data_IF_726735610484
#
_entry.id   IF_726735610484
#
_cell.length_a   1.000
_cell.length_b   1.000
_cell.length_c   1.000
_cell.angle_alpha   90.00
_cell.angle_beta   90.00
_cell.angle_gamma   90.00
#
_symmetry.space_group_name_H-M   'P 1'
#
loop_
_entity.id
_entity.type
_entity.pdbx_description
1 polymer ?
#
# COMPACT_ATOMS: atom_id res chain seq x y z
N UNK A 1 17.69 -18.00 -3.51
CA UNK A 1 16.41 -17.14 -3.11
C UNK A 1 16.46 -16.19 -4.27
N UNK A 2 15.36 -16.29 -5.39
CA UNK A 2 15.72 -15.31 -6.64
C UNK A 2 15.34 -14.19 -6.55
N UNK A 3 15.22 -13.47 -7.60
CA UNK A 3 14.22 -12.20 -7.52
C UNK A 3 12.83 -12.36 -8.51
N UNK A 4 12.17 -13.41 -8.78
CA UNK A 4 11.52 -13.92 -9.19
C UNK A 4 10.00 -14.19 -8.05
N UNK A 5 10.18 -14.06 -6.88
CA UNK A 5 9.39 -14.46 -5.66
C UNK A 5 8.78 -12.95 -5.50
N UNK A 6 9.95 -11.80 -5.55
CA UNK A 6 9.35 -10.41 -5.11
C UNK A 6 8.95 -10.20 -6.48
N UNK A 7 9.06 -9.92 -7.64
CA UNK A 7 8.41 -9.66 -8.86
C UNK A 7 7.42 -10.33 -9.07
N UNK A 8 6.49 -11.62 -9.00
CA UNK A 8 5.70 -12.05 -8.44
C UNK A 8 4.75 -11.27 -7.37
N UNK A 9 4.92 -11.17 -6.31
CA UNK A 9 4.43 -10.58 -4.89
C UNK A 9 4.17 -9.18 -5.97
N UNK A 10 5.28 -8.12 -6.60
CA UNK A 10 4.63 -6.83 -6.88
C UNK A 10 3.99 -6.67 -8.26
N UNK A 11 3.62 -8.06 -8.68
CA UNK A 11 2.29 -8.11 -10.00
C UNK A 11 1.59 -8.22 -9.23
N UNK A 12 1.17 -8.93 -8.58
CA UNK A 12 -0.10 -9.32 -7.75
C UNK A 12 0.00 -8.06 -7.11
N UNK A 13 0.29 -7.38 -6.21
CA UNK A 13 0.07 -6.07 -5.45
C UNK A 13 -1.01 -5.11 -6.55
N UNK A 14 0.09 -4.95 -8.09
CA UNK A 14 -0.40 -3.95 -8.63
C UNK A 14 -1.38 -4.06 -9.57
N UNK A 15 -1.86 -5.41 -9.19
CA UNK A 15 -2.76 -5.94 -10.17
C UNK A 15 -4.22 -5.51 -10.00
N UNK A 16 -4.43 -4.85 -8.64
CA UNK A 16 -5.64 -4.45 -8.78
C UNK A 16 -5.60 -2.81 -9.30
N UNK A 17 -4.50 -1.99 -9.48
CA UNK A 17 -4.45 -0.48 -9.76
C UNK A 17 -4.52 -0.68 -11.39
N UNK A 18 -3.87 -1.85 -12.27
CA UNK A 18 -3.90 -2.09 -13.29
C UNK A 18 -5.72 -2.45 -13.97
N UNK A 19 -6.07 -3.28 -13.25
CA UNK A 19 -7.57 -3.39 -13.27
C UNK A 19 -8.52 -2.48 -13.24
N UNK A 20 -8.39 -1.59 -12.24
CA UNK A 20 -8.74 -0.38 -12.55
C UNK A 20 -8.50 1.00 -13.43
N UNK A 21 -7.33 0.54 -13.76
CA UNK A 21 -6.31 1.90 -14.66
C UNK A 21 -7.09 1.14 -16.36
N UNK A 22 -7.47 0.24 -16.40
CA UNK A 22 -7.77 -0.43 -17.82
C UNK A 22 -9.49 -0.70 -17.87
N UNK A 23 -10.31 -0.31 -17.09
CA UNK A 23 -11.43 -0.72 -16.98
C UNK A 23 -12.21 1.01 -17.49
N UNK A 24 -12.75 0.63 -18.47
CA UNK A 24 -13.76 1.71 -19.32
C UNK A 24 -14.84 1.98 -18.29
N UNK A 25 -14.90 1.08 -17.46
CA UNK A 25 -15.93 1.35 -16.29
C UNK A 25 -15.90 2.59 -15.36
N UNK A 26 -15.03 2.80 -15.25
CA UNK A 26 -14.82 4.31 -14.24
C UNK A 26 -14.22 5.30 -14.92
N UNK A 27 -15.01 6.41 -14.49
CA UNK A 27 -14.89 8.00 -15.65
C UNK A 27 -13.89 9.16 -14.59
N UNK A 28 -13.22 9.25 -15.20
CA UNK A 28 -12.34 10.57 -14.46
C UNK A 28 -12.40 10.56 -13.15
N UNK A 29 -12.67 11.13 -12.24
CA UNK A 29 -12.98 11.40 -11.09
C UNK A 29 -12.91 10.00 -10.38
N UNK A 30 -13.81 8.66 -10.67
CA UNK A 30 -14.08 7.79 -9.67
C UNK A 30 -12.83 6.52 -9.85
N UNK A 31 -11.99 6.87 -10.97
CA UNK A 31 -10.73 6.35 -11.33
C UNK A 31 -9.45 7.01 -10.35
N UNK A 32 -9.17 8.10 -10.16
CA UNK A 32 -8.72 8.66 -8.97
C UNK A 32 -9.26 8.13 -7.78
N UNK A 33 -10.91 8.11 -7.26
CA UNK A 33 -11.13 7.43 -6.00
C UNK A 33 -10.56 6.17 -5.63
N UNK A 34 -10.77 5.20 -6.51
CA UNK A 34 -10.59 4.36 -6.22
C UNK A 34 -8.61 3.83 -6.57
N UNK A 35 -7.99 4.70 -7.20
CA UNK A 35 -6.29 4.90 -6.41
C UNK A 35 -5.61 5.11 -5.25
N UNK A 36 -6.68 6.54 -5.42
CA UNK A 36 -6.84 7.01 -3.77
C UNK A 36 -6.98 5.85 -2.77
N UNK A 37 -8.05 5.52 -3.01
CA UNK A 37 -8.81 3.91 -2.16
C UNK A 37 -7.74 3.01 -1.54
N UNK A 38 -7.04 2.55 -2.96
CA UNK A 38 -6.23 1.32 -2.49
C UNK A 38 -4.70 1.91 -2.11
N UNK A 39 -4.24 3.00 -2.45
CA UNK A 39 -3.53 3.69 -1.85
C UNK A 39 -3.29 3.93 -0.11
N UNK A 40 -4.66 4.27 0.04
CA UNK A 40 -5.09 4.08 1.60
C UNK A 40 -4.67 2.79 2.48
N UNK A 41 -5.10 2.07 1.59
CA UNK A 41 -5.45 0.91 2.36
C UNK A 41 -4.35 -0.40 2.09
N UNK A 42 -3.29 -0.05 1.16
CA UNK A 42 -2.09 -0.47 0.69
C UNK A 42 -0.86 -0.01 2.19
N UNK A 43 -1.15 1.64 2.38
CA UNK A 43 -0.31 1.95 3.52
C UNK A 43 -0.52 2.47 4.66
N UNK A 44 -1.82 1.99 4.72
CA UNK A 44 -2.42 2.66 6.22
C UNK A 44 -1.79 1.94 7.50
N UNK A 45 -1.51 0.45 6.97
CA UNK A 45 -0.37 -0.17 8.37
C UNK A 45 0.63 0.66 8.37
N UNK A 46 1.02 1.49 7.84
CA UNK A 46 2.38 2.65 8.30
C UNK A 46 1.92 3.60 9.51
N UNK A 47 0.89 4.36 9.19
CA UNK A 47 -0.07 5.30 9.17
C UNK A 47 0.13 4.57 10.56
N UNK A 48 -0.73 3.54 11.23
CA UNK A 48 -0.97 2.83 12.47
C UNK A 48 0.61 2.07 12.81
N UNK A 49 1.69 1.87 12.38
CA UNK A 49 2.64 1.62 12.97
C UNK A 49 3.52 2.92 13.39
N UNK A 50 3.31 3.87 12.38
CA UNK A 50 3.38 5.37 13.41
C UNK A 50 2.91 5.75 14.33
N UNK A 51 1.33 5.55 14.38
CA UNK A 51 0.82 5.43 15.63
C UNK A 51 0.85 5.20 16.74
N UNK A 52 0.52 3.40 16.69
CA UNK A 52 1.16 2.73 17.74
C UNK A 52 2.50 2.55 18.16
N UNK A 53 3.06 2.41 17.13
CA UNK A 53 4.81 2.59 17.60
C UNK A 53 4.95 3.49 18.93
N UNK A 54 4.57 2.65 20.02
CA UNK A 54 5.68 3.63 21.26
C UNK A 54 6.58 4.34 21.28
N UNK A 55 6.88 5.60 21.02
CA UNK A 55 8.01 6.76 21.13
C UNK A 55 8.84 6.00 22.44
N UNK A 56 8.46 4.81 22.85
CA UNK A 56 9.50 4.49 24.23
C UNK A 56 10.43 4.79 23.79
N UNK A 57 11.25 6.07 24.77
CA UNK A 57 12.63 5.76 24.42
C UNK A 57 13.32 4.67 25.17
N UNK A 58 14.18 3.88 24.43
CA UNK A 58 14.59 2.93 25.28
C UNK A 58 15.88 3.44 26.19
N UNK A 59 15.25 3.84 27.11
CA UNK A 59 16.36 4.71 28.77
C UNK A 59 17.22 3.05 29.03
N UNK A 60 18.52 3.61 27.99
CA UNK A 60 19.49 3.00 28.42
C UNK A 60 19.74 3.79 29.98
N UNK A 61 19.14 3.15 31.23
CA UNK A 61 19.76 2.83 32.04
C UNK A 61 20.60 1.73 32.52
N UNK A 62 22.48 2.04 31.91
CA UNK A 62 23.59 1.36 32.04
C UNK A 62 24.04 2.55 33.47
#
# INVERSE_FOLDING_TARGET
>A
MGLLPLLIWLFIWLLPFILVGTSDKTSGNEKLAWLLAMFFVSWFAWIFYLLLAPLKEKRSDV
#
